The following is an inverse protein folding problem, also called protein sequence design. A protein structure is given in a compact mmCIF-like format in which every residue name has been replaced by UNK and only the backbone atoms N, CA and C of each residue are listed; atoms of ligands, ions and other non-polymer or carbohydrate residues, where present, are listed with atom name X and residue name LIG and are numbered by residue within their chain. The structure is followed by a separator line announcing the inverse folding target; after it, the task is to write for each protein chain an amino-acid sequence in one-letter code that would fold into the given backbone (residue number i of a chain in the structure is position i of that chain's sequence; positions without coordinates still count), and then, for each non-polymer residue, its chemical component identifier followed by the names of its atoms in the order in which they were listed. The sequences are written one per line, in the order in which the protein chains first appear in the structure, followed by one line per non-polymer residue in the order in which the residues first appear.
data_IF_689784242572
#
_entry.id   IF_689784242572
#
_cell.length_a   1.000
_cell.length_b   1.000
_cell.length_c   1.000
_cell.angle_alpha   90.00
_cell.angle_beta   90.00
_cell.angle_gamma   90.00
#
_symmetry.space_group_name_H-M   'P 1'
#
loop_
_entity.id
_entity.type
_entity.pdbx_description
1 polymer ?
#
# COMPACT_ATOMS: atom_id res chain seq x y z
N UNK A 1 4.09 -4.11 1.98
CA UNK A 1 4.02 -4.20 0.86
C UNK A 1 5.19 -3.17 0.38
N UNK A 2 6.00 -4.05 -0.75
CA UNK A 2 7.47 -2.97 -1.15
C UNK A 2 7.42 -2.55 -2.42
N UNK A 3 8.07 -1.47 -2.93
CA UNK A 3 8.87 -1.50 -4.03
C UNK A 3 10.36 -0.75 -4.50
N UNK A 4 10.93 -1.76 -5.74
CA UNK A 4 12.30 -1.77 -6.15
C UNK A 4 11.77 -0.64 -7.31
N UNK A 5 12.39 0.27 -7.62
CA UNK A 5 12.47 1.62 -8.66
C UNK A 5 13.92 1.53 -8.92
N UNK A 6 13.95 1.59 -10.47
CA UNK A 6 15.65 2.18 -10.99
C UNK A 6 14.78 3.56 -11.62
N UNK A 7 15.92 4.57 -11.08
CA UNK A 7 15.49 5.52 -11.51
C UNK A 7 15.98 5.86 -13.24
N UNK A 8 16.99 4.72 -13.93
CA UNK A 8 17.57 5.08 -15.12
C UNK A 8 16.29 4.29 -16.14
N UNK A 9 16.09 3.73 -15.81
CA UNK A 9 15.04 3.13 -16.73
C UNK A 9 13.48 3.08 -16.19
N UNK A 10 13.24 3.95 -15.06
CA UNK A 10 11.81 3.97 -14.92
C UNK A 10 11.37 2.30 -14.51
N UNK A 11 11.70 1.58 -14.91
CA UNK A 11 11.18 -0.12 -14.11
C UNK A 11 11.21 0.19 -12.37
N UNK A 12 10.04 -0.88 -12.86
CA UNK A 12 9.77 -0.89 -11.34
C UNK A 12 9.34 -2.32 -10.51
N UNK A 13 9.65 -3.08 -10.00
CA UNK A 13 8.95 -3.93 -8.69
C UNK A 13 8.57 -4.09 -7.93
N UNK A 14 7.08 -4.48 -7.58
CA UNK A 14 6.17 -4.20 -6.52
C UNK A 14 5.77 -5.30 -5.98
N UNK A 15 5.61 -5.41 -4.45
CA UNK A 15 5.66 -7.24 -3.65
C UNK A 15 4.23 -6.57 -2.72
N UNK A 16 3.03 -7.40 -2.51
CA UNK A 16 2.55 -7.45 -0.87
C UNK A 16 2.09 -8.98 -0.77
N UNK A 17 2.27 -8.77 0.39
CA UNK A 17 1.74 -10.52 1.01
C UNK A 17 0.90 -9.96 1.99
N UNK A 18 -0.06 -11.09 1.86
CA UNK A 18 -0.98 -10.73 3.39
C UNK A 18 -0.98 -12.32 3.95
N UNK A 19 -0.74 -11.65 5.66
CA UNK A 19 -0.38 -12.92 6.49
C UNK A 19 -1.75 -12.76 7.12
N UNK A 20 -2.62 -13.47 7.05
CA UNK A 20 -3.83 -13.97 7.55
C UNK A 20 -3.46 -14.63 8.90
N UNK A 21 -4.41 -14.92 10.22
CA UNK A 21 -3.72 -15.03 11.54
C UNK A 21 -3.59 -16.58 11.30
N UNK A 22 -3.74 -17.63 10.60
CA UNK A 22 -3.26 -18.85 10.23
C UNK A 22 -2.60 -18.59 9.83
N UNK A 23 -1.02 -19.79 10.06
CA UNK A 23 0.10 -19.74 10.25
C UNK A 23 0.17 -20.86 8.77
N UNK A 24 -0.55 -21.00 8.33
CA UNK A 24 -0.28 -22.17 6.90
C UNK A 24 -0.24 -20.91 5.79
N UNK A 25 -0.98 -19.78 5.64
CA UNK A 25 -1.17 -19.10 4.28
C UNK A 25 -0.90 -18.10 3.90
N UNK A 26 0.60 -17.81 3.55
CA UNK A 26 0.73 -16.85 3.36
C UNK A 26 0.18 -16.38 2.20
N UNK A 27 -0.21 -15.48 1.74
CA UNK A 27 -0.70 -15.03 0.62
C UNK A 27 0.01 -14.01 -0.12
N UNK A 28 1.04 -14.40 -1.06
CA UNK A 28 1.81 -13.44 -1.80
C UNK A 28 1.83 -12.54 -3.38
N UNK A 29 1.93 -11.64 -3.92
CA UNK A 29 1.78 -11.53 -5.25
C UNK A 29 2.57 -10.31 -5.37
N UNK A 30 3.00 -9.99 -6.65
CA UNK A 30 4.27 -9.36 -7.10
C UNK A 30 3.49 -8.55 -8.51
N UNK A 31 4.45 -7.79 -8.84
CA UNK A 31 3.68 -7.15 -10.24
C UNK A 31 5.42 -6.11 -10.74
N UNK A 32 5.45 -6.00 -11.76
CA UNK A 32 6.67 -5.69 -12.60
C UNK A 32 6.06 -4.77 -13.26
N UNK A 33 6.39 -3.13 -13.33
CA UNK A 33 5.45 -1.85 -14.22
C UNK A 33 6.96 -0.93 -15.11
N UNK A 34 6.73 -0.74 -16.07
CA UNK A 34 7.95 0.39 -16.61
C UNK A 34 7.16 1.65 -16.50
N UNK A 35 8.07 2.77 -16.39
CA UNK A 35 7.33 4.13 -16.85
C UNK A 35 7.12 4.85 -15.54
N UNK A 36 8.04 4.14 -14.75
CA UNK A 36 7.36 4.74 -13.20
C UNK A 36 8.28 6.30 -12.62
N UNK A 37 7.54 7.42 -12.63
CA UNK A 37 8.55 8.59 -12.49
C UNK A 37 9.14 8.61 -11.34
N UNK A 38 9.23 7.85 -10.11
CA UNK A 38 9.44 8.16 -8.89
C UNK A 38 9.23 6.68 -8.00
N UNK A 39 10.08 6.98 -6.77
CA UNK A 39 10.24 5.86 -5.91
C UNK A 39 8.72 6.11 -5.37
N UNK A 40 8.28 7.22 -4.71
CA UNK A 40 7.52 8.09 -4.46
C UNK A 40 5.83 7.23 -5.18
N UNK A 41 5.85 7.28 -6.29
CA UNK A 41 5.14 6.47 -6.76
C UNK A 41 4.72 5.01 -7.39
N UNK A 42 6.39 4.70 -7.31
CA UNK A 42 6.36 2.91 -6.70
C UNK A 42 5.56 2.64 -5.68
N UNK A 43 5.84 3.43 -4.70
CA UNK A 43 5.17 2.65 -3.54
C UNK A 43 3.87 3.04 -2.92
N UNK A 44 3.25 3.82 -3.96
CA UNK A 44 2.04 4.35 -4.10
C UNK A 44 1.17 3.15 -4.72
N UNK A 45 2.03 2.80 -6.09
CA UNK A 45 1.33 1.49 -6.74
C UNK A 45 1.44 0.29 -5.75
N UNK A 46 2.20 0.06 -5.18
CA UNK A 46 2.74 -0.97 -4.36
C UNK A 46 1.50 -1.26 -3.61
N UNK A 47 0.76 -0.12 -2.55
CA UNK A 47 -0.20 0.05 -1.76
C UNK A 47 -1.50 -0.13 -2.44
N UNK A 48 -1.66 0.63 -3.79
CA UNK A 48 -2.58 0.12 -4.42
C UNK A 48 -2.69 -1.27 -5.05
N UNK A 49 -1.52 -1.79 -5.25
CA UNK A 49 -1.88 -3.15 -5.88
C UNK A 49 -2.39 -4.01 -4.73
N UNK A 50 -1.73 -3.99 -3.97
CA UNK A 50 -2.26 -4.98 -2.16
C UNK A 50 -3.58 -4.48 -1.83
N UNK A 51 -4.02 -3.25 -1.60
CA UNK A 51 -5.72 -2.78 -2.06
C UNK A 51 -6.60 -3.63 -2.63
N UNK A 52 -6.16 -4.01 -4.07
CA UNK A 52 -6.84 -4.17 -4.97
C UNK A 52 -6.91 -5.80 -4.37
N UNK A 53 -6.17 -6.53 -4.74
CA UNK A 53 -5.96 -7.49 -3.78
C UNK A 53 -6.71 -8.05 -2.98
N UNK A 54 -6.63 -7.24 -1.74
CA UNK A 54 -7.31 -7.29 -0.79
C UNK A 54 -8.86 -7.63 -0.78
N UNK A 55 -9.45 -6.48 -1.67
CA UNK A 55 -10.52 -6.45 -2.21
C UNK A 55 -11.06 -7.00 -3.49
N UNK A 56 -10.35 -7.88 -4.09
CA UNK A 56 -10.46 -8.99 -4.99
C UNK A 56 -10.64 -10.33 -3.88
N UNK A 57 -10.08 -10.90 -3.04
CA UNK A 57 -10.10 -11.98 -1.99
C UNK A 57 -11.18 -11.27 -0.92
N UNK A 58 -11.87 -9.98 -1.19
CA UNK A 58 -13.20 -9.83 -0.10
C UNK A 58 -12.55 -9.91 1.93
N UNK A 59 -10.76 -9.55 1.67
CA UNK A 59 -10.77 -9.72 2.80
C UNK A 59 -11.38 -8.21 3.76
N UNK A 60 -12.32 -8.33 4.82
CA UNK A 60 -12.72 -7.47 5.31
C UNK A 60 -12.13 -6.62 6.23
N UNK A 61 -10.63 -6.63 6.84
CA UNK A 61 -9.78 -5.94 7.60
C UNK A 61 -8.36 -6.72 7.84
N UNK A 62 -8.03 -5.13 7.23
CA UNK A 62 -6.49 -5.55 6.14
C UNK A 62 -6.03 -4.37 6.77
N UNK A 63 -4.41 -4.54 7.28
CA UNK A 63 -3.95 -3.57 7.94
C UNK A 63 -2.63 -3.33 7.15
N UNK A 64 -2.15 -2.39 6.35
CA UNK A 64 -1.28 -1.98 5.23
C UNK A 64 -0.18 -0.82 6.51
N UNK A 65 1.10 -1.74 6.05
CA UNK A 65 2.62 -0.78 6.76
C UNK A 65 3.08 -0.09 5.29
N UNK A 66 3.34 1.03 5.33
CA UNK A 66 4.44 1.55 5.14
C UNK A 66 5.25 2.42 5.36
N UNK A 67 6.42 2.85 5.39
CA UNK A 67 7.63 3.08 5.70
C UNK A 67 7.80 4.82 5.00
N UNK A 68 6.80 4.92 4.54
CA UNK A 68 6.88 6.29 3.81
C UNK A 68 5.61 7.26 4.00
N UNK A 69 6.82 8.12 5.30
CA UNK A 69 5.95 8.90 5.96
C UNK A 69 5.00 9.81 4.94
N UNK A 70 5.36 10.48 4.43
CA UNK A 70 5.00 11.28 2.86
C UNK A 70 4.04 10.83 2.41
N UNK A 71 3.58 9.42 2.16
CA UNK A 71 2.32 8.73 1.45
C UNK A 71 1.41 8.56 2.69
N UNK A 72 1.99 8.19 3.90
CA UNK A 72 1.21 8.02 4.96
C UNK A 72 0.25 9.18 5.09
N UNK A 73 1.31 10.65 5.34
CA UNK A 73 0.26 11.76 5.27
C UNK A 73 -0.44 12.58 4.47
N UNK A 74 0.10 12.09 3.22
CA UNK A 74 -0.80 12.36 2.07
C UNK A 74 -2.14 11.59 1.85
N UNK A 75 -2.25 10.01 2.15
CA UNK A 75 -3.19 9.66 2.66
C UNK A 75 -4.07 10.01 3.52
N UNK A 76 -3.86 10.10 5.25
CA UNK A 76 -4.12 10.53 6.19
C UNK A 76 -4.89 11.65 5.61
N UNK A 77 -4.20 12.70 5.06
CA UNK A 77 -4.58 14.18 5.13
C UNK A 77 -5.83 14.05 4.26
N UNK A 78 -6.27 13.57 3.00
CA UNK A 78 -7.44 13.40 2.49
C UNK A 78 -8.67 12.59 3.32
N UNK A 79 -7.94 12.30 4.22
CA UNK A 79 -9.37 11.26 5.43
C UNK A 79 -9.91 12.41 6.59
N UNK A 80 -8.33 13.04 6.39
CA UNK A 80 -9.10 14.41 7.48
C UNK A 80 -10.05 15.78 7.29
N UNK A 81 -9.67 15.13 5.75
CA UNK A 81 -10.73 16.32 5.14
C UNK A 81 -11.78 16.38 5.38
N UNK A 82 -12.40 15.20 5.88
CA UNK A 82 -13.69 14.62 5.61
C UNK A 82 -14.27 14.66 7.41
N UNK A 83 -13.59 14.83 8.36
CA UNK A 83 -13.92 15.30 9.33
C UNK A 83 -13.15 15.65 10.81
N UNK A 84 -13.79 17.22 10.90
CA UNK A 84 -13.34 18.07 12.01
C UNK A 84 -13.81 17.62 13.46
N UNK A 85 -12.70 16.65 14.22
CA UNK A 85 -13.46 16.30 15.61
C UNK A 85 -11.97 15.02 15.98
N UNK A 86 -11.29 15.53 17.22
CA UNK A 86 -10.29 15.38 17.60
C UNK A 86 -10.13 13.53 17.94
N UNK A 87 -8.78 13.57 17.76
CA UNK A 87 -8.03 12.59 18.43
C UNK A 87 -7.73 11.45 17.98
N UNK A 88 -6.96 10.82 17.20
CA UNK A 88 -6.36 8.95 17.22
C UNK A 88 -6.87 8.76 16.02
N UNK A 89 -6.24 8.52 14.80
CA UNK A 89 -7.35 8.27 13.63
C UNK A 89 -6.71 6.41 13.74
N UNK A 90 -7.58 5.82 14.27
CA UNK A 90 -7.94 4.22 13.81
C UNK A 90 -8.41 4.12 12.64
N UNK A 91 -6.87 3.28 11.94
CA UNK A 91 -7.57 2.92 10.79
C UNK A 91 -8.40 1.61 11.32
N UNK A 92 -9.73 1.53 10.43
CA UNK A 92 -10.45 0.48 10.32
C UNK A 92 -11.20 0.29 8.90
N UNK A 93 -11.22 -0.44 8.11
CA UNK A 93 -11.52 -0.72 7.17
C UNK A 93 -12.06 -2.04 7.57
#
# INVERSE_FOLDING_TARGET
MDAAWSKETGATGLGWIFDPSHPDITICQSKSIISVSSSLMAEALAILGAIFSAKQRLLSKVWFRSDSQRLIQAINLKFSNRKHDGGRILWRM
#
